data_IF_975211319666
#
_entry.id   IF_975211319666
#
_cell.length_a   1.000
_cell.length_b   1.000
_cell.length_c   1.000
_cell.angle_alpha   90.00
_cell.angle_beta   90.00
_cell.angle_gamma   90.00
#
_symmetry.space_group_name_H-M   'P 1'
#
loop_
_entity.id
_entity.type
_entity.pdbx_description
1 polymer ?
#
# COMPACT_ATOMS: atom_id res chain seq x y z
N UNK A 1 2.16 -15.13 20.18
CA UNK A 1 2.02 -13.48 20.98
C UNK A 1 2.12 -13.17 19.61
N UNK A 2 0.82 -11.69 19.34
CA UNK A 2 1.08 -11.01 17.74
C UNK A 2 1.30 -9.98 18.25
N UNK A 3 3.08 -9.52 17.29
CA UNK A 3 3.99 -9.02 17.04
C UNK A 3 3.07 -7.99 16.74
N UNK A 4 3.06 -6.46 17.11
CA UNK A 4 3.04 -5.05 16.78
C UNK A 4 3.72 -3.86 16.72
N UNK A 5 3.41 -3.87 15.14
CA UNK A 5 4.75 -2.56 14.59
C UNK A 5 3.78 -1.06 14.41
N UNK A 6 4.28 -0.15 14.98
CA UNK A 6 3.71 0.88 14.45
C UNK A 6 4.61 1.78 13.51
N UNK A 7 4.04 2.69 12.69
CA UNK A 7 4.99 3.72 11.31
C UNK A 7 4.00 4.42 11.34
N UNK A 8 4.24 5.62 10.38
CA UNK A 8 3.62 6.83 9.58
C UNK A 8 4.17 6.76 7.92
N UNK A 9 3.14 6.48 7.69
CA UNK A 9 3.14 7.09 6.32
C UNK A 9 2.46 7.96 5.51
N UNK A 10 3.59 8.98 4.57
CA UNK A 10 2.37 10.22 4.39
C UNK A 10 1.47 10.88 5.53
N UNK A 11 2.04 10.90 6.75
CA UNK A 11 1.18 11.18 7.92
C UNK A 11 0.01 10.93 8.01
N UNK A 12 0.13 9.54 7.40
CA UNK A 12 -1.55 8.89 8.04
C UNK A 12 -0.51 7.37 9.09
N UNK A 13 -0.82 7.69 10.19
CA UNK A 13 -0.53 6.48 11.37
C UNK A 13 -0.76 4.65 11.22
N UNK A 14 -0.27 4.14 11.13
CA UNK A 14 -0.27 2.08 10.82
C UNK A 14 0.27 1.62 11.94
N UNK A 15 -0.53 0.25 12.20
CA UNK A 15 -0.07 -0.36 13.25
C UNK A 15 0.22 -1.75 11.73
N UNK A 16 0.76 -2.53 11.81
CA UNK A 16 0.64 -4.03 11.60
C UNK A 16 0.59 -5.38 12.67
N UNK A 17 -0.25 -6.02 12.54
CA UNK A 17 -0.19 -7.28 13.55
C UNK A 17 0.15 -8.34 13.23
N UNK A 18 0.72 -9.30 13.57
CA UNK A 18 1.14 -10.27 12.74
C UNK A 18 1.12 -11.40 13.67
N UNK A 19 0.81 -12.73 13.20
CA UNK A 19 1.65 -14.33 13.34
C UNK A 19 2.49 -14.51 12.97
N UNK A 20 3.18 -13.44 12.14
CA UNK A 20 4.45 -14.44 11.77
C UNK A 20 5.23 -13.02 10.61
N UNK A 21 6.39 -12.70 11.66
CA UNK A 21 7.39 -11.55 11.77
C UNK A 21 7.97 -11.62 10.95
N UNK A 22 8.53 -12.82 10.52
CA UNK A 22 9.49 -13.25 9.40
C UNK A 22 8.89 -12.73 7.42
N UNK A 23 7.67 -13.06 7.96
CA UNK A 23 7.00 -13.22 6.79
C UNK A 23 6.15 -11.57 6.41
N UNK A 24 6.30 -10.85 7.42
CA UNK A 24 5.89 -9.56 7.17
C UNK A 24 7.23 -8.24 7.55
N UNK A 25 8.43 -9.16 7.49
CA UNK A 25 9.26 -7.81 7.66
C UNK A 25 9.81 -7.74 6.29
N UNK A 26 9.20 -8.18 5.13
CA UNK A 26 9.82 -7.35 3.98
C UNK A 26 9.07 -5.98 3.97
N UNK A 27 7.75 -5.90 4.33
CA UNK A 27 7.29 -4.74 4.59
C UNK A 27 7.92 -3.64 4.84
N UNK A 28 8.15 -4.06 6.11
CA UNK A 28 9.34 -2.87 6.62
C UNK A 28 10.74 -2.39 6.14
N UNK A 29 11.56 -4.09 5.74
CA UNK A 29 12.01 -3.25 4.69
C UNK A 29 11.99 -2.68 3.70
N UNK A 30 10.90 -2.30 2.79
CA UNK A 30 10.49 -1.77 2.02
C UNK A 30 10.45 -0.16 2.22
N UNK A 31 9.84 -0.44 3.46
CA UNK A 31 9.22 0.88 3.85
C UNK A 31 10.51 1.88 5.15
N UNK A 32 11.50 0.85 4.66
CA UNK A 32 12.62 1.04 6.43
C UNK A 32 13.14 2.17 6.40
N UNK A 33 12.90 2.72 5.03
CA UNK A 33 14.48 4.07 4.65
C UNK A 33 13.34 5.50 4.89
N UNK A 34 11.58 5.19 4.93
CA UNK A 34 11.31 6.20 4.61
C UNK A 34 9.72 6.41 5.70
N UNK A 35 10.00 5.29 6.31
CA UNK A 35 9.11 5.13 7.56
C UNK A 35 9.72 5.81 8.74
N UNK A 36 9.91 7.18 8.95
CA UNK A 36 10.16 7.54 10.28
C UNK A 36 9.65 6.69 11.44
N UNK A 37 9.90 6.45 12.83
CA UNK A 37 8.96 5.60 13.89
C UNK A 37 8.57 7.04 14.63
N UNK A 38 8.23 8.33 13.88
CA UNK A 38 7.16 9.32 14.06
C UNK A 38 5.77 8.74 13.97
N UNK A 39 5.06 7.84 14.82
CA UNK A 39 3.63 8.00 15.22
C UNK A 39 3.65 9.32 16.03
N UNK A 40 2.26 9.79 15.30
CA UNK A 40 2.14 11.25 15.14
C UNK A 40 1.23 11.12 16.71
N UNK A 41 1.26 11.53 17.49
CA UNK A 41 0.39 11.62 18.44
C UNK A 41 -1.18 11.77 18.35
N UNK A 42 -2.18 11.10 19.24
CA UNK A 42 -3.37 11.88 19.33
C UNK A 42 -3.75 11.33 17.57
N UNK A 43 -3.43 10.94 16.73
CA UNK A 43 -3.81 10.74 15.64
C UNK A 43 -4.47 8.86 15.47
N UNK A 44 -5.55 8.80 15.11
CA UNK A 44 -6.14 7.17 14.76
C UNK A 44 -4.94 6.65 13.99
N UNK A 45 -5.46 4.93 13.90
CA UNK A 45 -4.52 4.90 13.25
C UNK A 45 -5.15 3.50 12.23
N UNK A 46 -4.87 3.44 11.09
CA UNK A 46 -5.15 2.15 10.51
C UNK A 46 -4.18 1.04 11.36
N UNK A 47 -5.29 -0.18 10.74
CA UNK A 47 -5.04 -1.58 11.71
C UNK A 47 -4.59 -2.75 10.14
N UNK A 48 -3.53 -2.86 10.11
CA UNK A 48 -3.60 -4.27 9.36
C UNK A 48 -3.09 -5.22 10.30
N UNK A 49 -3.78 -6.29 10.12
CA UNK A 49 -3.56 -7.72 10.79
C UNK A 49 -3.50 -8.71 9.80
N UNK A 50 -2.41 -9.09 9.73
CA UNK A 50 -1.90 -10.65 8.79
C UNK A 50 -1.76 -11.56 9.35
N UNK A 51 -2.56 -12.69 9.52
CA UNK A 51 -3.10 -14.19 9.96
C UNK A 51 -2.15 -14.72 8.94
N UNK A 52 -1.37 -15.62 9.03
CA UNK A 52 -0.59 -16.69 8.50
C UNK A 52 -1.08 -17.96 8.32
N UNK A 53 -1.95 -18.18 7.74
CA UNK A 53 -2.67 -19.61 7.62
C UNK A 53 -3.31 -20.31 7.33
N UNK A 54 -2.61 -21.38 6.21
CA UNK A 54 -2.79 -22.22 5.43
C UNK A 54 -4.34 -22.87 4.96
N UNK A 55 -4.91 -23.16 6.16
CA UNK A 55 -6.22 -23.53 6.37
C UNK A 55 -7.01 -22.68 6.71
N UNK A 56 -6.66 -21.49 6.82
CA UNK A 56 -8.09 -20.85 7.07
C UNK A 56 -9.28 -20.67 5.94
N UNK A 57 -10.82 -20.87 6.08
CA UNK A 57 -11.72 -21.51 4.76
C UNK A 57 -12.84 -19.76 5.37
N UNK A 58 -12.71 -18.69 4.60
CA UNK A 58 -13.50 -17.70 5.50
C UNK A 58 -15.10 -18.32 5.42
N UNK A 59 -15.73 -17.44 6.28
CA UNK A 59 -17.25 -17.77 6.19
C UNK A 59 -17.59 -16.82 5.85
N UNK A 60 -18.27 -17.05 4.20
CA UNK A 60 -18.67 -15.91 3.48
C UNK A 60 -20.47 -15.82 3.81
N UNK A 61 -20.51 -14.53 4.36
CA UNK A 61 -21.95 -14.34 4.33
C UNK A 61 -22.26 -14.05 2.39
N UNK A 62 -22.94 -14.63 2.18
CA UNK A 62 -23.26 -14.13 0.69
C UNK A 62 -24.35 -12.56 0.20
N UNK A 63 -24.40 -12.03 1.50
CA UNK A 63 -25.01 -11.08 0.86
C UNK A 63 -24.08 -9.88 0.28
N UNK A 64 -24.51 -9.30 -0.67
CA UNK A 64 -24.14 -8.24 -0.66
C UNK A 64 -23.91 -7.96 -2.46
N UNK A 65 -22.58 -6.99 -3.34
CA UNK A 65 -22.54 -6.78 -4.47
C UNK A 65 -21.48 -7.62 -4.15
N UNK A 66 -21.47 -8.33 -5.64
CA UNK A 66 -20.17 -9.12 -6.14
C UNK A 66 -19.41 -8.00 -7.22
N UNK A 67 -18.06 -7.96 -6.78
CA UNK A 67 -17.39 -7.52 -8.24
C UNK A 67 -16.24 -8.39 -8.45
N UNK A 68 -15.76 -8.10 -9.44
CA UNK A 68 -14.87 -9.28 -10.13
C UNK A 68 -13.66 -8.05 -10.50
N UNK A 69 -12.19 -8.45 -10.32
CA UNK A 69 -11.08 -8.08 -10.45
C UNK A 69 -10.50 -8.78 -10.92
N UNK A 70 -9.12 -8.34 -11.59
CA UNK A 70 -7.67 -8.95 -12.00
C UNK A 70 -7.05 -9.72 -10.70
N UNK A 71 -7.23 -9.44 -9.88
CA UNK A 71 -6.35 -9.82 -8.61
C UNK A 71 -7.51 -10.90 -8.04
N UNK A 72 -8.73 -10.95 -7.88
CA UNK A 72 -9.81 -11.74 -7.23
C UNK A 72 -11.10 -11.14 -7.69
N UNK A 73 -11.90 -11.01 -6.57
CA UNK A 73 -13.63 -10.45 -6.04
C UNK A 73 -13.75 -9.97 -4.79
N UNK A 74 -14.04 -9.05 -5.25
CA UNK A 74 -14.65 -8.48 -3.51
C UNK A 74 -16.69 -8.29 -3.41
N UNK A 75 -16.77 -8.69 -2.13
CA UNK A 75 -17.82 -8.68 -1.75
C UNK A 75 -18.17 -7.51 -0.78
N UNK A 76 -19.00 -6.44 -1.50
CA UNK A 76 -19.48 -4.93 -0.33
C UNK A 76 -20.30 -5.54 0.30
N UNK A 77 -20.73 -5.61 1.59
CA UNK A 77 -21.85 -5.33 2.44
C UNK A 77 -22.06 -4.36 3.19
N UNK A 78 -22.78 -3.53 2.85
CA UNK A 78 -23.39 -2.12 2.78
C UNK A 78 -23.87 -2.57 4.44
N UNK A 79 -24.95 -3.58 4.90
CA UNK A 79 -25.39 -3.25 6.17
C UNK A 79 -24.38 -3.24 7.34
N UNK A 80 -23.16 -3.83 7.28
CA UNK A 80 -21.72 -4.22 7.99
C UNK A 80 -20.72 -3.09 7.45
N UNK A 81 -21.03 -2.49 6.41
CA UNK A 81 -20.28 -1.14 5.81
C UNK A 81 -18.76 -2.05 6.02
N UNK A 82 -18.60 -3.14 5.31
CA UNK A 82 -17.04 -3.90 5.08
C UNK A 82 -17.25 -4.48 3.68
N UNK A 83 -15.91 -4.83 3.24
CA UNK A 83 -15.66 -5.25 2.07
C UNK A 83 -14.95 -6.59 2.66
N UNK A 84 -15.27 -7.80 2.01
CA UNK A 84 -14.73 -9.08 1.47
C UNK A 84 -14.04 -9.25 0.46
N UNK A 85 -12.77 -9.50 0.57
CA UNK A 85 -11.83 -9.91 -0.81
C UNK A 85 -11.15 -10.99 -0.78
N UNK A 86 -11.44 -11.52 -2.29
CA UNK A 86 -10.74 -12.98 -2.13
C UNK A 86 -10.36 -12.98 -3.89
N UNK A 87 -8.53 -13.15 -3.05
CA UNK A 87 -7.86 -13.67 -3.92
C UNK A 87 -7.39 -14.47 -4.76
N UNK A 88 -7.15 -14.63 -5.88
CA UNK A 88 -6.49 -15.71 -7.06
C UNK A 88 -6.06 -17.07 -5.81
N UNK A 89 -5.06 -16.80 -5.35
CA UNK A 89 -4.39 -17.44 -4.98
C UNK A 89 -4.77 -18.32 -3.45
N UNK A 90 -6.26 -18.33 -3.38
CA UNK A 90 -7.00 -18.71 -2.45
C UNK A 90 -6.90 -17.34 -0.91
N UNK A 91 -5.96 -16.75 -0.78
CA UNK A 91 -6.09 -15.79 0.29
C UNK A 91 -7.69 -14.98 0.14
N UNK A 92 -7.56 -14.22 1.55
CA UNK A 92 -8.54 -13.44 2.33
C UNK A 92 -8.75 -12.54 2.86
N UNK A 93 -9.06 -11.21 2.15
CA UNK A 93 -9.08 -10.10 3.72
C UNK A 93 -10.41 -9.83 3.50
N UNK A 94 -10.43 -8.99 4.69
CA UNK A 94 -11.40 -8.14 5.11
C UNK A 94 -11.60 -6.70 5.73
N UNK A 95 -12.29 -5.68 5.09
CA UNK A 95 -11.74 -4.78 5.38
C UNK A 95 -12.85 -4.11 6.32
N UNK A 96 -12.75 -3.31 7.45
CA UNK A 96 -13.87 -2.71 8.49
C UNK A 96 -13.66 -1.54 8.37
N UNK A 97 -14.68 -1.07 7.75
CA UNK A 97 -14.37 0.32 6.76
C UNK A 97 -14.54 1.56 8.38
N UNK A 98 -15.44 1.47 9.27
CA UNK A 98 -15.65 2.26 10.66
C UNK A 98 -14.31 2.35 11.26
N UNK A 99 -13.70 0.83 11.61
CA UNK A 99 -12.77 0.58 12.66
C UNK A 99 -10.97 0.69 11.89
N UNK A 100 -11.18 1.17 10.36
CA UNK A 100 -9.98 1.66 9.95
C UNK A 100 -9.02 0.32 10.07
N UNK A 101 -9.34 -1.34 9.89
CA UNK A 101 -9.02 -1.85 10.05
C UNK A 101 -9.19 -3.27 8.84
N UNK A 102 -8.04 -3.69 8.28
CA UNK A 102 -7.53 -4.82 7.39
C UNK A 102 -7.41 -5.91 8.33
N UNK A 103 -7.78 -6.98 7.85
CA UNK A 103 -7.73 -8.00 8.07
C UNK A 103 -7.55 -9.23 7.08
N UNK A 104 -6.15 -9.91 7.67
CA UNK A 104 -5.75 -10.77 6.57
C UNK A 104 -5.61 -12.06 6.47
N UNK A 105 -6.09 -12.60 5.83
CA UNK A 105 -5.89 -14.13 6.01
C UNK A 105 -5.35 -14.98 5.04
N UNK A 106 -3.58 -15.22 4.88
CA UNK A 106 -2.62 -15.26 3.69
C UNK A 106 -2.16 -16.65 3.93
N UNK A 107 -2.39 -17.35 2.80
CA UNK A 107 -2.17 -19.08 2.54
C UNK A 107 -0.85 -19.27 2.36
N UNK A 108 -0.63 -18.64 1.31
CA UNK A 108 0.88 -18.74 1.12
C UNK A 108 1.24 -17.48 0.48
N UNK A 109 2.55 -17.41 0.10
CA UNK A 109 3.49 -16.40 0.06
C UNK A 109 4.45 -16.71 -1.49
N UNK A 110 3.98 -16.69 -2.66
CA UNK A 110 4.85 -17.13 -3.88
C UNK A 110 6.02 -16.23 -4.16
N UNK A 111 5.76 -14.96 -3.42
CA UNK A 111 6.64 -13.90 -4.02
C UNK A 111 6.58 -12.27 -3.19
N UNK A 112 7.49 -12.29 -2.29
CA UNK A 112 7.67 -10.84 -1.70
C UNK A 112 6.85 -9.68 -2.57
N UNK A 113 7.64 -9.58 -3.42
CA UNK A 113 6.80 -8.42 -3.90
C UNK A 113 5.06 -8.34 -4.13
N UNK A 114 4.33 -9.28 -4.68
CA UNK A 114 3.68 -9.62 -5.26
C UNK A 114 2.18 -9.23 -3.24
N UNK A 115 3.22 -9.93 -2.57
CA UNK A 115 2.45 -9.57 -1.23
C UNK A 115 2.70 -8.15 -1.02
N UNK A 116 3.97 -7.08 -1.39
CA UNK A 116 3.54 -5.90 -1.17
C UNK A 116 2.46 -5.14 -1.93
N UNK A 117 2.52 -5.03 -2.75
CA UNK A 117 1.46 -4.65 -4.20
C UNK A 117 0.05 -4.82 -3.15
N UNK A 118 -0.33 -6.67 -3.43
CA UNK A 118 -1.39 -6.95 -3.14
C UNK A 118 -2.20 -6.65 -1.63
N UNK A 119 -1.38 -7.03 -0.74
CA UNK A 119 -1.91 -7.11 0.70
C UNK A 119 -1.43 -6.09 1.75
N UNK A 120 -0.84 -4.86 0.91
CA UNK A 120 0.01 -3.73 1.77
C UNK A 120 -0.46 -2.32 1.08
N UNK A 121 -0.13 -2.21 -0.23
CA UNK A 121 -0.05 -0.81 -1.19
C UNK A 121 -1.70 -1.22 -1.91
N UNK A 122 -2.12 -1.77 -2.22
CA UNK A 122 -3.76 -1.68 -2.26
C UNK A 122 -4.08 -1.41 -1.22
N UNK A 123 -4.31 -1.85 0.01
CA UNK A 123 -5.01 -1.51 0.98
C UNK A 123 -4.75 0.02 1.85
N UNK A 124 -3.30 0.17 1.22
CA UNK A 124 -2.81 1.39 1.84
C UNK A 124 -3.56 2.55 0.57
N UNK A 125 -3.92 2.08 -0.29
CA UNK A 125 -4.43 2.96 -1.50
C UNK A 125 -5.81 3.79 -1.08
N UNK A 126 -6.35 2.27 -0.58
CA UNK A 126 -8.17 2.81 -0.34
C UNK A 126 -7.86 3.61 1.15
N UNK A 127 -6.82 3.38 1.84
CA UNK A 127 -7.17 4.01 3.23
C UNK A 127 -6.62 5.65 3.13
N UNK A 128 -5.87 6.03 1.80
CA UNK A 128 -5.50 6.78 1.60
C UNK A 128 -6.12 7.62 0.66
N UNK A 129 -7.29 7.32 0.06
CA UNK A 129 -8.37 8.07 -0.67
C UNK A 129 -9.09 8.67 0.23
N UNK A 130 -9.79 7.84 1.44
CA UNK A 130 -10.72 8.33 2.61
C UNK A 130 -9.79 9.67 2.87
N UNK A 131 -8.23 9.92 3.08
CA UNK A 131 -7.81 11.47 3.63
C UNK A 131 -7.41 11.92 2.53
N UNK A 132 -8.06 11.94 1.22
CA UNK A 132 -7.91 12.86 0.18
C UNK A 132 -6.39 12.96 -0.50
N UNK A 133 -5.60 11.35 -0.15
CA UNK A 133 -4.42 11.40 -0.82
C UNK A 133 -4.57 10.48 -1.78
N UNK A 134 -3.81 10.39 -2.78
CA UNK A 134 -3.57 9.14 -4.20
C UNK A 134 -2.51 8.43 -4.58
N UNK A 135 -2.09 7.29 -4.18
CA UNK A 135 -1.28 6.38 -4.43
C UNK A 135 -1.18 6.40 -6.08
N UNK A 136 0.20 6.56 -6.65
CA UNK A 136 0.54 6.02 -7.75
C UNK A 136 1.48 5.21 -8.13
N UNK A 137 1.32 4.32 -9.24
CA UNK A 137 2.46 3.29 -9.18
C UNK A 137 3.34 4.20 -10.51
N UNK A 138 4.29 4.71 -10.07
CA UNK A 138 5.11 5.66 -11.31
C UNK A 138 6.19 6.46 -10.66
N UNK A 139 6.90 6.72 -11.54
CA UNK A 139 8.23 7.42 -10.76
C UNK A 139 8.13 9.36 -10.89
N UNK A 140 8.44 9.92 -9.94
CA UNK A 140 8.20 11.32 -9.15
C UNK A 140 10.00 11.48 -9.07
N UNK A 141 10.15 12.64 -9.84
CA UNK A 141 11.06 13.18 -9.90
C UNK A 141 11.10 14.98 -9.17
N UNK A 142 12.23 15.58 -8.65
CA UNK A 142 11.66 17.13 -9.27
C UNK A 142 13.34 18.07 -9.91
N UNK A 143 12.85 19.23 -10.14
CA UNK A 143 13.87 19.67 -10.34
C UNK A 143 14.52 20.59 -9.50
N UNK A 144 15.92 20.04 -9.83
CA UNK A 144 16.64 20.66 -8.20
C UNK A 144 16.69 22.81 -8.11
N UNK A 145 16.52 23.14 -9.40
CA UNK A 145 16.47 24.67 -9.83
C UNK A 145 14.78 24.94 -9.15
N UNK A 146 13.93 24.67 -10.02
CA UNK A 146 12.97 25.38 -9.80
C UNK A 146 11.99 24.82 -8.80
N UNK A 147 12.32 23.25 -8.21
CA UNK A 147 11.46 22.46 -7.29
C UNK A 147 10.39 22.23 -8.08
N UNK A 148 10.08 21.82 -9.12
CA UNK A 148 8.91 21.68 -9.26
C UNK A 148 8.71 19.61 -9.77
N UNK A 149 8.04 19.29 -9.63
CA UNK A 149 7.67 17.85 -9.46
C UNK A 149 7.16 17.27 -11.41
N UNK A 150 7.92 16.02 -11.32
CA UNK A 150 7.68 15.81 -12.59
C UNK A 150 7.21 14.09 -12.41
N UNK A 151 5.70 14.39 -12.82
CA UNK A 151 5.37 12.62 -12.77
C UNK A 151 5.54 11.81 -13.85
N UNK A 152 6.23 10.37 -13.54
CA UNK A 152 6.54 9.60 -14.87
C UNK A 152 5.00 8.74 -15.05
N UNK A 153 4.33 8.57 -15.40
CA UNK A 153 3.16 7.47 -15.78
C UNK A 153 3.38 6.19 -16.55
N UNK A 154 2.70 5.10 -16.57
CA UNK A 154 3.17 4.51 -17.49
C UNK A 154 2.84 2.74 -17.42
N UNK A 155 2.67 2.11 -18.14
CA UNK A 155 2.55 0.76 -17.81
C UNK A 155 4.01 0.00 -17.42
N UNK A 156 4.12 -1.06 -16.99
CA UNK A 156 5.86 -1.12 -16.70
C UNK A 156 6.31 -1.51 -17.70
N UNK A 157 7.55 -1.37 -18.31
CA UNK A 157 8.07 -2.12 -19.54
C UNK A 157 8.23 -0.59 -20.28
N UNK A 158 7.46 0.24 -20.02
CA UNK A 158 7.77 1.48 -20.56
C UNK A 158 8.33 2.72 -20.88
N UNK A 159 9.62 2.32 -19.86
CA UNK A 159 10.93 2.58 -20.17
C UNK A 159 10.75 4.51 -18.85
N UNK A 160 9.61 4.00 -18.26
CA UNK A 160 9.70 5.29 -16.94
C UNK A 160 11.40 5.38 -16.18
N UNK A 161 11.37 4.09 -15.73
CA UNK A 161 13.13 4.35 -15.17
C UNK A 161 14.62 5.14 -15.95
N UNK A 162 14.44 4.05 -17.07
CA UNK A 162 15.03 5.06 -18.58
C UNK A 162 15.22 6.73 -18.35
N UNK A 163 14.01 6.89 -18.64
CA UNK A 163 13.42 8.29 -18.65
C UNK A 163 14.28 8.82 -17.17
N UNK A 164 13.78 8.56 -16.27
CA UNK A 164 13.99 9.26 -14.97
C UNK A 164 15.74 9.60 -14.82
N UNK A 165 16.74 8.40 -15.02
CA UNK A 165 17.51 8.31 -15.13
C UNK A 165 18.41 9.37 -16.16
N UNK A 166 17.73 9.50 -16.83
CA UNK A 166 18.30 10.27 -18.48
C UNK A 166 17.62 11.75 -17.46
N UNK A 167 16.66 11.99 -17.09
CA UNK A 167 16.16 13.27 -16.81
C UNK A 167 17.36 13.76 -15.46
N UNK A 168 17.82 12.77 -14.92
CA UNK A 168 18.64 12.91 -13.43
C UNK A 168 20.00 13.09 -13.72
N UNK A 169 20.53 12.66 -15.24
CA UNK A 169 21.80 13.06 -15.98
C UNK A 169 21.90 13.77 -16.58
N UNK A 170 21.22 14.27 -17.14
CA UNK A 170 21.48 15.60 -17.98
C UNK A 170 20.63 17.11 -17.83
N UNK A 171 19.75 16.90 -17.02
CA UNK A 171 18.85 17.64 -16.87
C UNK A 171 18.60 18.75 -15.58
N UNK A 172 19.19 18.25 -14.62
CA UNK A 172 19.49 18.40 -13.22
C UNK A 172 18.13 17.98 -12.50
N UNK A 173 17.02 16.79 -12.45
CA UNK A 173 16.17 16.04 -12.05
C UNK A 173 17.20 15.43 -11.00
N UNK A 174 16.24 15.38 -9.50
CA UNK A 174 16.60 14.13 -8.81
C UNK A 174 15.35 13.55 -8.67
N UNK A 175 15.73 11.95 -8.64
CA UNK A 175 14.64 10.78 -8.32
C UNK A 175 14.37 10.93 -7.07
N UNK A 176 13.01 11.00 -6.68
CA UNK A 176 12.15 11.13 -5.47
C UNK A 176 11.92 9.43 -5.73
N UNK A 177 11.43 9.06 -6.27
CA UNK A 177 10.76 8.08 -6.33
C UNK A 177 10.98 7.54 -7.77
N UNK A 178 11.01 5.59 -7.67
CA UNK A 178 10.96 5.66 -9.13
C UNK A 178 10.18 3.94 -9.12
N UNK A 179 9.13 3.51 -8.28
CA UNK A 179 8.22 2.89 -8.10
C UNK A 179 6.48 3.46 -7.49
N UNK A 180 6.57 4.47 -6.76
CA UNK A 180 5.14 4.77 -5.95
C UNK A 180 5.42 5.67 -5.34
N UNK A 181 4.42 6.86 -5.71
CA UNK A 181 4.44 7.81 -4.86
C UNK A 181 3.22 8.32 -4.89
N UNK A 182 2.89 9.06 -4.13
CA UNK A 182 2.03 10.07 -3.35
C UNK A 182 1.36 11.26 -3.38
N UNK A 183 0.12 11.95 -4.07
CA UNK A 183 -0.04 13.17 -3.80
C UNK A 183 -0.90 13.41 -2.58
N UNK A 184 -0.22 14.15 -1.75
CA UNK A 184 -0.70 14.22 -0.31
C UNK A 184 -1.85 15.52 0.16
N UNK A 185 -1.75 16.04 -0.80
CA UNK A 185 -2.89 17.03 -0.86
C UNK A 185 -3.19 17.73 -1.74
N UNK A 186 -4.47 18.83 -1.63
CA UNK A 186 -5.27 19.75 -2.94
C UNK A 186 -3.81 20.86 -3.91
N UNK A 187 -2.78 20.92 -3.39
CA UNK A 187 -1.86 21.61 -3.53
C UNK A 187 -0.91 20.29 -4.72
N UNK A 188 -1.23 19.39 -5.10
CA UNK A 188 -0.49 18.81 -5.93
C UNK A 188 0.58 18.37 -4.86
N UNK A 189 1.37 18.69 -3.74
CA UNK A 189 2.38 18.45 -3.08
C UNK A 189 2.53 16.80 -3.51
N UNK A 190 4.22 16.40 -3.33
CA UNK A 190 3.99 15.08 -3.59
C UNK A 190 5.10 14.60 -2.78
N UNK A 191 5.35 12.91 -2.32
CA UNK A 191 6.15 12.03 -1.86
C UNK A 191 6.15 10.83 -2.54
N UNK A 192 7.99 11.04 -2.39
CA UNK A 192 8.08 9.37 -2.96
C UNK A 192 7.90 8.36 -1.90
N UNK A 193 7.48 6.83 -2.55
CA UNK A 193 8.22 5.57 -1.76
C UNK A 193 9.29 5.06 -2.34
N UNK A 194 10.37 5.09 -2.17
CA UNK A 194 11.62 4.14 -2.67
C UNK A 194 11.15 2.49 -2.35
N UNK A 195 10.70 1.82 -3.47
CA UNK A 195 10.55 0.66 -2.89
C UNK A 195 11.61 -0.05 -3.82
N UNK A 196 12.39 -0.48 -2.94
CA UNK A 196 13.63 -0.97 -3.56
C UNK A 196 13.69 -2.32 -3.30
N UNK A 197 13.22 -3.22 -4.54
CA UNK A 197 13.21 -4.35 -4.68
C UNK A 197 14.24 -5.07 -5.52
#
# INVERSE_FOLDING_TARGET
MNDILKFNVFGENFEIKTNDLENTNFIFNILGSNCKNNHIANKESYIFEYNFDNNYIPKIHKKGIKYELLIGSFIYDKNNQEYNIFYKDGSYAKWLFLKKKFIFYIKKIYNKRNMFFQYFLDPLSIAFLENNKIIFHGALLVNKTTNEGVALLGKSGYGKTSISIELNNKYNYEILSDDVFCIIDKQLNCQGINVGI
#
